data_IF_215982977037
#
_entry.id   IF_215982977037
#
_cell.length_a   1.000
_cell.length_b   1.000
_cell.length_c   1.000
_cell.angle_alpha   90.00
_cell.angle_beta   90.00
_cell.angle_gamma   90.00
#
_symmetry.space_group_name_H-M   'P 1'
#
loop_
_entity.id
_entity.type
_entity.pdbx_description
1 polymer ?
#
# COMPACT_ATOMS: atom_id res chain seq x y z
N UNK A 1 8.84 13.62 2.86
CA UNK A 1 10.57 13.26 2.30
C UNK A 1 9.79 11.43 2.23
N UNK A 2 10.76 10.73 1.14
CA UNK A 2 10.93 9.66 0.41
C UNK A 2 11.96 9.03 0.53
N UNK A 3 12.36 7.99 0.69
CA UNK A 3 14.15 7.38 0.79
C UNK A 3 13.59 5.72 0.48
N UNK A 4 14.78 5.22 -0.09
CA UNK A 4 15.44 3.68 0.44
C UNK A 4 16.07 2.87 1.42
N UNK A 5 15.54 2.41 1.95
CA UNK A 5 17.00 1.22 3.03
C UNK A 5 17.17 0.54 2.22
N UNK A 6 18.58 -0.70 2.26
CA UNK A 6 18.53 -1.46 1.81
C UNK A 6 18.92 -2.45 3.15
N UNK A 7 18.61 -3.87 3.63
CA UNK A 7 18.61 -4.94 4.62
C UNK A 7 19.34 -5.60 3.71
N UNK A 8 20.79 -6.34 4.30
CA UNK A 8 21.01 -8.01 3.07
C UNK A 8 21.98 -8.39 4.03
N UNK A 9 21.27 -9.63 4.18
CA UNK A 9 21.60 -10.46 5.18
C UNK A 9 21.44 -12.34 4.41
N UNK A 10 22.51 -12.64 4.28
CA UNK A 10 22.91 -14.51 3.86
C UNK A 10 21.87 -14.37 2.37
N UNK A 11 22.50 -13.47 1.63
CA UNK A 11 21.83 -13.60 0.19
C UNK A 11 20.50 -13.35 0.36
N UNK A 12 20.24 -12.24 0.90
CA UNK A 12 19.17 -12.05 1.25
C UNK A 12 18.73 -10.20 1.02
N UNK A 13 18.70 -9.78 -0.17
CA UNK A 13 18.19 -8.30 -0.37
C UNK A 13 16.97 -7.81 -0.24
N UNK A 14 16.89 -7.18 0.72
CA UNK A 14 15.23 -6.14 1.02
C UNK A 14 15.30 -5.20 0.68
N UNK A 15 14.71 -4.51 -0.26
CA UNK A 15 14.33 -3.01 0.09
C UNK A 15 13.22 -2.13 0.77
N UNK A 16 13.13 -1.38 1.57
CA UNK A 16 12.81 -0.64 2.79
C UNK A 16 12.42 0.91 1.93
N UNK A 17 10.96 0.39 1.34
CA UNK A 17 10.75 1.86 0.15
C UNK A 17 9.68 2.84 1.52
N UNK A 18 10.63 4.23 1.30
CA UNK A 18 9.52 5.26 2.63
C UNK A 18 8.64 5.75 1.10
N UNK A 19 7.58 6.08 1.07
CA UNK A 19 7.18 6.82 0.46
C UNK A 19 6.33 8.30 0.97
N UNK A 20 6.58 9.07 0.07
CA UNK A 20 5.76 10.12 1.05
C UNK A 20 4.76 10.88 0.21
N UNK A 21 3.65 9.95 0.97
CA UNK A 21 1.69 10.15 0.32
C UNK A 21 1.54 11.28 0.65
N UNK A 22 2.26 12.53 1.39
CA UNK A 22 1.40 13.84 2.13
C UNK A 22 2.15 15.22 1.05
N UNK A 23 2.84 15.46 0.99
CA UNK A 23 3.33 16.68 0.67
C UNK A 23 3.29 17.07 -1.00
N UNK A 24 3.24 16.25 -1.71
CA UNK A 24 3.52 16.23 -3.07
C UNK A 24 1.70 15.94 -3.91
N UNK A 25 0.74 15.45 -2.79
CA UNK A 25 -0.06 14.87 -3.73
C UNK A 25 -1.45 15.78 -3.58
N UNK A 26 -1.88 15.85 -4.71
CA UNK A 26 -3.24 16.75 -4.78
C UNK A 26 -4.15 16.69 -3.82
N UNK A 27 -5.18 18.26 -3.73
CA UNK A 27 -6.16 17.58 -2.84
C UNK A 27 -7.16 16.63 -3.27
N UNK A 28 -7.41 15.61 -2.53
CA UNK A 28 -8.51 15.08 -2.08
C UNK A 28 -9.81 15.73 -2.36
N UNK A 29 -10.89 14.94 -3.38
CA UNK A 29 -12.09 15.33 -4.01
C UNK A 29 -13.34 15.02 -2.69
N UNK A 30 -13.43 16.21 -1.91
CA UNK A 30 -14.74 15.93 -0.97
C UNK A 30 -15.85 15.46 -0.97
N UNK A 31 -15.89 14.39 -0.78
CA UNK A 31 -17.74 14.32 -1.43
C UNK A 31 -18.33 15.25 -0.75
N UNK A 32 -19.48 15.69 -1.57
CA UNK A 32 -20.79 16.34 -1.31
C UNK A 32 -22.22 15.52 -0.10
N UNK A 33 -22.49 16.19 0.56
CA UNK A 33 -23.13 15.64 1.99
C UNK A 33 -24.87 15.44 1.29
N UNK A 34 -25.26 15.36 -0.04
CA UNK A 34 -26.40 15.46 -0.51
C UNK A 34 -26.23 14.24 -1.49
N UNK A 35 -24.46 13.77 -2.04
CA UNK A 35 -24.40 12.82 -3.11
C UNK A 35 -24.30 11.44 -2.21
N UNK A 36 -25.33 10.50 -2.84
CA UNK A 36 -25.38 8.76 -1.89
C UNK A 36 -25.07 7.92 -2.82
N UNK A 37 -24.40 8.78 -4.28
CA UNK A 37 -24.00 7.27 -4.95
C UNK A 37 -22.35 6.82 -4.26
N UNK A 38 -21.95 7.62 -3.34
CA UNK A 38 -20.71 7.65 -2.63
C UNK A 38 -21.11 7.31 -0.95
N UNK A 39 -19.98 7.06 0.19
CA UNK A 39 -19.93 6.65 1.13
C UNK A 39 -18.93 7.67 1.75
N UNK A 40 -18.69 7.65 3.13
CA UNK A 40 -17.90 8.62 3.43
C UNK A 40 -17.20 10.21 3.37
N UNK A 41 -15.76 10.49 3.08
CA UNK A 41 -15.71 11.42 3.17
C UNK A 41 -14.87 12.39 1.73
N UNK A 42 -14.27 11.08 0.75
CA UNK A 42 -14.03 11.51 -0.45
C UNK A 42 -14.17 10.66 -1.81
N UNK A 43 -14.47 11.07 -2.66
CA UNK A 43 -14.37 10.61 -3.74
C UNK A 43 -13.52 10.06 -4.73
N UNK A 44 -13.31 8.80 -5.68
CA UNK A 44 -12.20 8.62 -6.59
C UNK A 44 -12.26 10.15 -7.65
N UNK A 45 -10.76 10.50 -7.54
CA UNK A 45 -10.77 11.69 -8.34
C UNK A 45 -10.34 10.97 -9.93
N UNK A 46 -11.26 11.17 -10.56
CA UNK A 46 -10.92 11.05 -11.94
C UNK A 46 -9.84 12.09 -13.08
N UNK A 47 -9.42 13.08 -12.34
CA UNK A 47 -8.64 13.92 -12.99
C UNK A 47 -7.32 13.24 -13.31
N UNK A 48 -6.92 12.94 -14.63
CA UNK A 48 -5.32 12.16 -15.20
C UNK A 48 -4.24 12.99 -14.72
N UNK A 49 -4.33 13.98 -14.65
CA UNK A 49 -3.59 15.06 -14.29
C UNK A 49 -3.12 15.34 -13.02
N UNK A 50 -3.78 14.39 -12.01
CA UNK A 50 -3.74 14.73 -10.75
C UNK A 50 -2.81 13.67 -10.17
N UNK A 51 -2.25 13.94 -8.71
CA UNK A 51 -0.70 12.84 -8.69
C UNK A 51 -1.20 12.67 -7.18
N UNK A 52 -0.28 11.79 -6.69
CA UNK A 52 -0.10 11.11 -5.34
C UNK A 52 1.39 11.37 -5.04
N UNK A 53 1.82 11.08 -5.39
CA UNK A 53 3.49 10.91 -5.56
C UNK A 53 4.45 11.97 -6.13
N UNK A 54 3.60 12.92 -6.66
CA UNK A 54 4.53 13.88 -7.46
C UNK A 54 5.48 13.26 -8.52
N UNK A 55 5.31 14.01 -9.77
CA UNK A 55 6.46 13.38 -10.43
C UNK A 55 7.69 12.89 -10.24
N UNK A 56 8.68 13.86 -9.42
CA UNK A 56 9.95 13.28 -9.25
C UNK A 56 9.88 12.26 -8.32
N UNK A 57 9.25 11.85 -6.97
CA UNK A 57 8.80 10.82 -6.36
C UNK A 57 8.56 9.78 -7.54
N UNK A 58 8.03 9.77 -8.32
CA UNK A 58 7.69 8.43 -9.47
C UNK A 58 8.94 8.53 -10.43
N UNK A 59 9.63 8.98 -10.37
CA UNK A 59 10.96 8.80 -11.16
C UNK A 59 11.98 8.29 -10.47
N UNK A 60 12.07 8.87 -9.23
CA UNK A 60 12.84 8.23 -8.44
C UNK A 60 12.70 6.95 -8.05
N UNK A 61 11.53 6.86 -7.77
CA UNK A 61 11.09 5.33 -7.40
C UNK A 61 11.05 4.36 -8.66
N UNK A 62 11.16 4.95 -9.63
CA UNK A 62 11.20 3.91 -11.46
C UNK A 62 12.80 3.75 -11.09
N UNK A 63 13.91 4.32 -10.83
CA UNK A 63 14.96 4.14 -10.46
C UNK A 63 15.42 2.94 -9.69
N UNK A 64 14.49 3.21 -8.58
CA UNK A 64 14.15 2.47 -7.20
C UNK A 64 14.12 0.96 -7.34
N UNK A 65 13.21 0.94 -8.42
CA UNK A 65 12.93 -0.43 -8.70
C UNK A 65 13.67 -1.54 -9.66
N UNK A 66 14.11 -0.73 -10.16
CA UNK A 66 15.43 -1.40 -11.21
C UNK A 66 16.68 -2.20 -10.16
N UNK A 67 16.76 -2.03 -8.76
CA UNK A 67 17.81 -1.88 -8.25
C UNK A 67 17.26 -3.42 -7.83
N UNK A 68 18.41 -4.40 -7.53
CA UNK A 68 18.19 -6.11 -7.21
C UNK A 68 18.05 -5.86 -6.01
N UNK A 69 16.99 -6.50 -5.88
CA UNK A 69 16.16 -7.09 -4.34
C UNK A 69 15.41 -8.55 -4.31
N UNK A 70 15.15 -8.86 -3.89
CA UNK A 70 14.59 -10.28 -3.28
C UNK A 70 12.90 -10.03 -3.05
N UNK A 71 12.82 -8.84 -2.05
CA UNK A 71 11.64 -7.81 -1.43
C UNK A 71 11.38 -6.74 -1.63
N UNK A 72 10.47 -6.20 -1.87
CA UNK A 72 10.33 -5.14 -1.63
C UNK A 72 9.20 -4.68 -0.85
N UNK A 73 9.46 -3.88 0.16
CA UNK A 73 8.69 -3.44 1.55
C UNK A 73 8.27 -1.84 1.49
N UNK A 74 7.67 -1.52 0.76
CA UNK A 74 6.50 -0.51 0.36
C UNK A 74 5.78 0.29 1.46
N UNK A 75 6.33 1.14 2.79
CA UNK A 75 5.72 1.74 3.47
C UNK A 75 5.28 3.07 2.90
N UNK A 76 3.52 2.79 2.54
CA UNK A 76 2.72 3.91 2.86
C UNK A 76 2.07 4.55 3.95
N UNK A 77 2.17 5.41 3.78
CA UNK A 77 0.61 5.91 5.19
C UNK A 77 -0.68 5.91 4.91
N UNK A 78 -1.16 5.69 3.54
CA UNK A 78 -2.36 5.30 3.13
C UNK A 78 -2.40 4.01 2.68
N UNK A 79 -3.49 3.04 2.68
CA UNK A 79 -3.93 1.48 2.41
C UNK A 79 -3.48 2.01 1.00
N UNK A 80 -3.42 0.63 -0.04
CA UNK A 80 -3.03 0.54 -1.47
C UNK A 80 -3.79 -0.17 -2.07
N UNK A 81 -3.74 -1.49 -1.35
CA UNK A 81 -4.77 -2.91 -1.85
C UNK A 81 -6.51 -3.29 -1.60
N UNK A 82 -6.79 -1.99 -0.49
CA UNK A 82 -8.03 -2.55 -0.35
C UNK A 82 -8.80 -1.79 -1.24
N UNK A 83 -10.49 -2.27 -1.21
CA UNK A 83 -11.71 -1.82 -1.97
C UNK A 83 -11.75 -0.54 -1.88
N UNK A 84 -12.17 0.67 -2.44
CA UNK A 84 -12.66 1.75 -2.22
C UNK A 84 -13.54 1.69 -1.16
N UNK A 85 -13.45 2.39 -0.21
CA UNK A 85 -14.64 2.66 1.08
C UNK A 85 -14.50 4.53 1.25
N UNK A 86 -14.15 5.18 1.13
CA UNK A 86 -14.58 6.46 1.05
C UNK A 86 -13.46 6.85 1.47
N UNK A 87 -12.46 6.56 2.21
CA UNK A 87 -11.90 7.03 2.93
C UNK A 87 -10.38 7.50 2.52
N UNK A 88 -9.27 8.03 3.32
CA UNK A 88 -8.29 8.56 2.50
C UNK A 88 -7.06 7.93 2.38
N UNK A 89 -6.45 7.40 1.18
CA UNK A 89 -5.91 6.05 0.39
C UNK A 89 -5.82 5.98 -0.68
N UNK A 90 -5.42 5.62 -2.01
CA UNK A 90 -4.77 5.20 -3.20
C UNK A 90 -6.40 5.03 -3.91
N UNK A 91 -6.92 4.60 -3.35
CA UNK A 91 -8.29 4.38 -3.82
C UNK A 91 -8.83 5.64 -4.48
N UNK A 92 -8.67 6.20 -3.64
CA UNK A 92 -9.29 8.00 -4.04
C UNK A 92 -8.38 8.93 -5.46
N UNK A 93 -7.24 8.21 -6.13
CA UNK A 93 -6.78 8.60 -6.97
C UNK A 93 -6.32 7.34 -7.91
N UNK A 94 -7.21 6.72 -8.53
CA UNK A 94 -7.11 5.46 -9.07
C UNK A 94 -5.95 5.16 -10.51
N UNK A 95 -5.86 5.99 -11.08
CA UNK A 95 -4.99 6.00 -12.00
C UNK A 95 -3.81 6.06 -11.37
N UNK A 96 -3.10 6.78 -10.62
CA UNK A 96 -2.34 6.54 -9.80
C UNK A 96 -1.56 5.43 -9.41
N UNK A 97 -2.99 4.51 -8.34
CA UNK A 97 -2.70 3.03 -7.52
C UNK A 97 -2.26 2.23 -8.91
N UNK A 98 -3.37 2.62 -10.26
CA UNK A 98 -2.50 2.21 -11.61
C UNK A 98 -1.53 2.09 -11.83
N UNK A 99 -0.97 3.00 -12.03
CA UNK A 99 0.32 3.51 -12.15
C UNK A 99 1.31 2.90 -11.41
N UNK A 100 1.29 2.67 -10.23
CA UNK A 100 1.65 1.85 -9.30
C UNK A 100 2.33 0.26 -9.88
N UNK A 101 1.00 -0.39 -10.12
CA UNK A 101 0.73 -1.38 -10.44
C UNK A 101 1.73 -2.00 -11.97
N UNK A 102 1.54 -0.65 -12.98
CA UNK A 102 1.96 -0.85 -13.91
C UNK A 102 3.48 -0.67 -14.03
N UNK A 103 3.84 0.32 -13.02
CA UNK A 103 5.33 0.16 -12.76
C UNK A 103 6.15 -1.06 -12.37
N UNK A 104 5.62 -2.04 -10.96
CA UNK A 104 5.83 -2.93 -10.92
C UNK A 104 5.96 -4.14 -11.99
N UNK A 105 5.33 -4.14 -12.85
CA UNK A 105 5.17 -4.56 -14.31
C UNK A 105 6.57 -4.54 -15.40
N UNK A 106 6.64 -3.21 -15.25
CA UNK A 106 7.42 -2.60 -15.98
C UNK A 106 8.73 -2.71 -15.70
N UNK A 107 9.12 -2.37 -14.52
CA UNK A 107 10.38 -2.87 -13.94
C UNK A 107 10.56 -4.68 -13.55
N UNK A 108 9.57 -5.36 -13.64
CA UNK A 108 9.87 -6.83 -13.36
C UNK A 108 10.10 -6.64 -11.74
N UNK A 109 9.49 -5.55 -11.17
CA UNK A 109 10.25 -5.45 -9.07
C UNK A 109 9.69 -6.61 -8.90
N UNK A 110 10.23 -7.91 -7.90
CA UNK A 110 9.62 -8.79 -7.22
C UNK A 110 9.61 -8.67 -6.02
N UNK A 111 8.83 -9.66 -5.22
CA UNK A 111 8.17 -9.49 -4.07
C UNK A 111 7.58 -8.39 -3.39
N UNK A 112 7.19 -7.31 -3.92
CA UNK A 112 6.30 -6.09 -4.07
C UNK A 112 5.27 -6.43 -2.86
N UNK A 113 5.38 -6.02 -1.96
CA UNK A 113 4.84 -5.82 -0.69
C UNK A 113 3.92 -4.32 0.19
N UNK A 114 2.99 -4.16 0.55
CA UNK A 114 2.78 -2.88 1.22
C UNK A 114 2.37 -2.99 2.79
N UNK A 115 2.90 -1.94 3.02
CA UNK A 115 2.44 -1.86 4.80
C UNK A 115 1.95 -0.21 4.79
N UNK A 116 0.87 -0.20 5.81
CA UNK A 116 -0.01 1.06 5.48
C UNK A 116 -0.55 0.94 7.03
N UNK A 117 -1.16 1.95 7.51
CA UNK A 117 -1.77 2.88 8.26
C UNK A 117 -3.05 3.47 8.21
N UNK A 118 -3.36 4.76 9.11
CA UNK A 118 -4.33 5.52 8.99
C UNK A 118 -5.49 5.12 9.58
N UNK A 119 -6.43 3.85 9.17
CA UNK A 119 -7.40 3.38 9.44
C UNK A 119 -7.80 2.90 11.12
N UNK A 120 -7.19 2.77 12.22
CA UNK A 120 -7.13 2.58 13.50
C UNK A 120 -7.64 1.12 13.82
N UNK A 121 -7.26 0.50 12.71
CA UNK A 121 -7.40 -1.40 12.78
C UNK A 121 -6.49 -1.85 11.82
N UNK A 122 -6.50 -3.44 12.18
CA UNK A 122 -4.83 -4.22 11.54
C UNK A 122 -6.27 -4.95 10.77
N UNK A 123 -5.50 -5.37 9.39
CA UNK A 123 -6.14 -5.81 8.21
C UNK A 123 -5.54 -5.99 6.91
N UNK A 124 -4.95 -7.80 6.17
CA UNK A 124 -4.52 -7.94 5.73
C UNK A 124 -5.15 -7.97 4.10
N UNK A 125 -4.73 -6.53 3.30
CA UNK A 125 -5.36 -6.68 1.74
C UNK A 125 -4.62 -7.90 0.91
N UNK A 126 -5.50 -8.00 -0.58
CA UNK A 126 -4.92 -8.94 -1.41
C UNK A 126 -5.59 -8.54 -3.05
N UNK A 127 -4.83 -7.57 -3.57
CA UNK A 127 -5.17 -7.52 -5.12
C UNK A 127 -4.74 -8.65 -5.99
N UNK A 128 -5.89 -9.32 -6.23
CA UNK A 128 -5.31 -10.68 -7.25
C UNK A 128 -5.65 -10.20 -8.53
N UNK A 129 -4.34 -10.40 -9.87
CA UNK A 129 -4.37 -10.24 -11.21
C UNK A 129 -3.88 -8.58 -11.41
N UNK A 130 -3.45 -8.19 -10.25
CA UNK A 130 -2.94 -6.51 -10.67
C UNK A 130 -1.51 -6.35 -11.43
N UNK A 131 -0.65 -7.44 -10.93
CA UNK A 131 0.60 -8.01 -11.73
C UNK A 131 0.74 -9.32 -11.93
N UNK A 132 2.03 -9.90 -12.31
CA UNK A 132 2.30 -10.76 -12.63
C UNK A 132 2.19 -11.69 -10.84
N UNK A 133 2.33 -11.34 -10.08
CA UNK A 133 1.66 -11.57 -8.71
C UNK A 133 0.56 -11.08 -7.90
N UNK A 134 0.35 -11.55 -7.03
CA UNK A 134 -0.71 -11.16 -6.21
C UNK A 134 0.09 -9.71 -5.11
N UNK A 135 -0.30 -8.26 -5.04
CA UNK A 135 -0.09 -7.52 -4.53
C UNK A 135 -0.96 -7.72 -2.99
N UNK A 136 -0.30 -7.89 -2.01
CA UNK A 136 -0.70 -7.54 -0.46
C UNK A 136 -0.58 -6.18 0.31
N UNK A 137 -1.29 -5.58 1.12
CA UNK A 137 -0.80 -4.93 1.66
C UNK A 137 -1.69 -5.30 3.21
N UNK A 138 -0.31 -4.84 3.98
CA UNK A 138 -0.29 -5.35 5.85
C UNK A 138 -0.76 -4.02 6.71
N UNK A 139 -1.95 -3.25 6.56
CA UNK A 139 -2.34 -2.05 7.40
C UNK A 139 -2.38 -3.02 8.94
N UNK A 140 -1.73 -1.94 9.59
CA UNK A 140 -1.30 -2.43 11.08
C UNK A 140 -1.63 -0.43 12.17
N UNK A 141 -2.18 -0.30 12.17
CA UNK A 141 -2.84 1.27 12.79
C UNK A 141 -3.22 1.23 13.98
N UNK A 142 -3.85 0.05 14.81
CA UNK A 142 -4.41 -0.45 15.91
C UNK A 142 -3.24 0.30 17.52
N UNK A 143 -2.22 0.92 17.41
CA UNK A 143 -1.52 0.96 18.38
C UNK A 143 -1.78 1.58 19.96
N UNK A 144 -2.45 2.88 19.65
CA UNK A 144 -2.59 4.14 20.18
C UNK A 144 -4.14 4.49 19.99
N UNK A 145 -4.93 4.42 19.31
CA UNK A 145 -6.37 4.50 18.85
C UNK A 145 -6.81 2.76 17.91
N UNK A 146 -8.20 2.90 18.09
CA UNK A 146 -8.53 1.80 17.40
C UNK A 146 -9.68 2.15 17.16
N UNK A 147 -10.76 1.92 15.90
CA UNK A 147 -11.93 2.16 15.26
C UNK A 147 -12.72 0.50 14.94
N UNK A 148 -13.88 0.55 15.87
CA UNK A 148 -14.26 -1.08 15.89
C UNK A 148 -15.27 -0.88 14.48
N UNK A 149 -15.97 0.08 14.11
CA UNK A 149 -16.53 0.63 13.04
C UNK A 149 -15.98 -0.08 11.59
N UNK A 150 -15.00 -0.64 11.41
CA UNK A 150 -14.38 -1.26 10.39
C UNK A 150 -15.35 -1.44 8.92
N UNK A 151 -14.46 -0.98 7.79
CA UNK A 151 -15.26 -0.76 6.68
C UNK A 151 -15.51 -2.19 6.13
N UNK A 152 -16.46 -2.71 5.30
CA UNK A 152 -16.50 -3.69 4.14
C UNK A 152 -14.85 -3.96 3.04
N UNK A 153 -14.57 -4.90 2.81
CA UNK A 153 -13.68 -5.15 2.22
C UNK A 153 -13.13 -6.33 1.42
N UNK A 154 -13.94 -6.60 -0.06
CA UNK A 154 -13.81 -7.55 -0.60
C UNK A 154 -12.43 -8.08 -1.13
N UNK A 155 -11.36 -7.20 -0.93
CA UNK A 155 -10.04 -7.17 -0.99
C UNK A 155 -9.49 -8.10 0.25
N UNK A 156 -10.04 -8.27 1.27
CA UNK A 156 -9.43 -8.88 2.59
C UNK A 156 -8.94 -9.96 3.06
N UNK A 157 -8.18 -10.59 3.58
CA UNK A 157 -7.25 -12.16 3.23
C UNK A 157 -7.85 -11.98 5.01
N UNK A 158 -8.40 -13.28 5.31
CA UNK A 158 -8.83 -13.33 7.09
C UNK A 158 -9.82 -12.33 7.35
N UNK A 159 -9.64 -11.94 8.80
CA UNK A 159 -10.44 -11.20 9.81
C UNK A 159 -9.85 -9.88 10.17
N UNK A 160 -10.79 -9.04 10.43
CA UNK A 160 -10.15 -7.44 10.41
C UNK A 160 -9.95 -7.32 11.94
N UNK A 161 -9.21 -6.35 12.28
CA UNK A 161 -8.61 -6.86 14.01
C UNK A 161 -8.85 -5.17 14.39
N UNK A 162 -9.63 -4.94 14.94
CA UNK A 162 -10.37 -3.70 15.25
C UNK A 162 -9.96 -3.18 16.56
N UNK A 163 -8.85 -4.29 17.20
CA UNK A 163 -8.10 -3.92 18.49
C UNK A 163 -7.03 -3.41 18.25
N UNK A 164 -6.03 -2.88 19.27
CA UNK A 164 -4.38 -2.56 19.56
C UNK A 164 -4.10 -4.14 18.88
N UNK A 165 -3.17 -3.44 17.92
CA UNK A 165 -2.77 -4.54 16.97
C UNK A 165 -1.45 -4.09 16.41
N UNK A 166 -0.69 -5.18 16.11
CA UNK A 166 1.30 -5.02 15.14
C UNK A 166 1.19 -6.16 14.28
N UNK A 167 1.47 -5.24 13.54
CA UNK A 167 1.95 -6.38 12.09
C UNK A 167 3.34 -7.13 12.25
N UNK A 168 3.28 -8.07 11.77
CA UNK A 168 4.67 -9.00 11.58
C UNK A 168 5.21 -9.27 10.20
N UNK A 169 6.07 -9.25 9.56
CA UNK A 169 6.34 -9.72 8.58
C UNK A 169 7.81 -10.95 8.62
N UNK A 170 7.38 -11.97 8.24
CA UNK A 170 8.85 -12.79 8.97
C UNK A 170 9.14 -13.24 7.01
N UNK A 171 10.29 -12.43 6.67
CA UNK A 171 10.84 -12.90 5.41
C UNK A 171 11.99 -14.08 5.83
N UNK A 172 11.95 -15.43 5.00
CA UNK A 172 12.82 -16.28 4.75
C UNK A 172 13.22 -16.69 3.41
N UNK A 173 14.69 -16.95 3.39
CA UNK A 173 15.25 -17.85 1.89
C UNK A 173 15.58 -18.22 1.93
N UNK A 174 15.35 -19.70 1.27
CA UNK A 174 15.71 -21.08 1.04
C UNK A 174 16.09 -21.52 -0.32
N UNK A 175 17.88 -21.38 -0.55
CA UNK A 175 18.43 -21.60 -2.09
C UNK A 175 17.49 -20.45 -2.85
N UNK A 176 16.88 -20.48 -3.81
CA UNK A 176 16.40 -19.17 -4.56
C UNK A 176 14.75 -19.38 -4.12
N UNK A 177 14.81 -19.77 -3.70
CA UNK A 177 12.65 -19.33 -2.46
C UNK A 177 12.90 -18.62 -1.58
N UNK A 178 11.94 -17.38 -2.18
CA UNK A 178 12.00 -16.31 -0.73
C UNK A 178 10.01 -16.48 -0.93
N UNK A 179 9.79 -16.68 0.81
CA UNK A 179 8.81 -16.67 1.56
C UNK A 179 8.71 -15.91 2.43
N UNK A 180 7.44 -15.28 2.37
CA UNK A 180 6.79 -14.22 3.03
C UNK A 180 5.77 -14.43 4.17
N UNK A 181 6.16 -14.29 5.48
CA UNK A 181 4.54 -15.09 6.34
C UNK A 181 4.44 -13.53 7.11
N UNK A 182 3.27 -13.20 6.60
CA UNK A 182 2.00 -11.89 6.87
C UNK A 182 1.05 -11.94 8.32
N UNK A 183 1.61 -11.43 9.35
CA UNK A 183 0.62 -11.74 9.99
C UNK A 183 0.43 -10.46 11.07
N UNK A 184 -0.89 -10.16 11.57
CA UNK A 184 -1.26 -9.01 12.55
C UNK A 184 -2.13 -9.86 13.85
N UNK A 185 -1.45 -9.10 14.92
CA UNK A 185 -1.98 -10.00 16.24
C UNK A 185 -2.28 -8.66 17.00
#
# INVERSE_FOLDING_TARGET
IYGVEYIKKNNLIIQLILLDTRTFRDNLIRRAKDNTDYKNDYLPNQNQDSTFLGNEQWQWLEETFKEEADVRIIASSNQFSHEYNGWESWTNVPHEQQKMLNLIKKTQANGVIFISGDVHWGEISKLENSTTYPIYDVTSSGITQTWYNTEPNKNRVGEVIPQNNIGLIEIKKIGQTTTLDLSIF
#
